data_IF_910804765119
#
_entry.id   IF_910804765119
#
_cell.length_a   1.000
_cell.length_b   1.000
_cell.length_c   1.000
_cell.angle_alpha   90.00
_cell.angle_beta   90.00
_cell.angle_gamma   90.00
#
_symmetry.space_group_name_H-M   'P 1'
#
loop_
_entity.id
_entity.type
_entity.pdbx_description
1 polymer ?
#
# COMPACT_ATOMS: atom_id res chain seq x y z
N UNK A 1 -7.55 -18.60 -2.74
CA UNK A 1 -7.67 -17.35 -1.87
C UNK A 1 -7.27 -16.88 -0.27
N UNK A 2 -7.49 -18.08 0.17
CA UNK A 2 -7.40 -17.47 2.09
C UNK A 2 -5.52 -18.04 2.06
N UNK A 3 -5.14 -19.01 0.91
CA UNK A 3 -3.54 -18.96 1.08
C UNK A 3 -3.26 -17.75 0.46
N UNK A 4 -3.06 -17.38 -0.92
CA UNK A 4 -2.96 -15.87 -1.26
C UNK A 4 -2.90 -14.80 0.02
N UNK A 5 -3.95 -14.82 0.71
CA UNK A 5 -3.98 -13.43 1.41
C UNK A 5 -2.98 -14.16 3.03
N UNK A 6 -3.22 -15.56 2.89
CA UNK A 6 -1.80 -15.82 4.18
C UNK A 6 -0.36 -15.64 3.82
N UNK A 7 -0.06 -15.85 2.98
CA UNK A 7 0.87 -14.88 2.16
C UNK A 7 1.70 -13.85 2.33
N UNK A 8 0.24 -13.63 1.76
CA UNK A 8 0.63 -11.46 1.61
C UNK A 8 0.88 -11.40 2.94
N UNK A 9 -0.24 -11.61 3.89
CA UNK A 9 0.01 -11.04 5.56
C UNK A 9 1.22 -11.34 6.24
N UNK A 10 1.99 -12.51 6.09
CA UNK A 10 3.07 -13.19 6.61
C UNK A 10 4.18 -12.77 5.63
N UNK A 11 4.40 -12.30 4.58
CA UNK A 11 5.31 -11.21 3.73
C UNK A 11 5.27 -10.33 3.80
N UNK A 12 4.39 -9.65 4.63
CA UNK A 12 4.12 -8.04 4.80
C UNK A 12 5.47 -7.23 5.82
N UNK A 13 5.80 -6.27 5.58
CA UNK A 13 6.91 -5.83 5.95
C UNK A 13 6.45 -4.28 6.83
N UNK A 14 7.07 -3.61 7.46
CA UNK A 14 6.63 -2.89 7.93
C UNK A 14 7.69 -1.41 7.91
N UNK A 15 7.62 -0.78 7.37
CA UNK A 15 8.44 0.59 7.46
C UNK A 15 7.83 2.13 7.80
N UNK A 16 8.98 3.08 7.90
CA UNK A 16 8.38 4.22 8.68
C UNK A 16 7.90 3.74 10.30
N UNK A 17 9.35 2.95 10.71
CA UNK A 17 9.05 2.85 12.31
C UNK A 17 7.87 2.31 12.62
N UNK A 18 6.92 1.25 11.63
CA UNK A 18 5.89 0.43 12.24
C UNK A 18 4.81 1.24 11.45
N UNK A 19 4.55 2.44 10.95
CA UNK A 19 3.53 3.24 10.87
C UNK A 19 2.77 2.70 9.81
N UNK A 20 3.73 2.25 8.50
CA UNK A 20 3.78 1.99 7.32
C UNK A 20 3.62 0.13 7.45
N UNK A 21 2.77 -0.19 6.91
CA UNK A 21 2.94 -1.56 6.25
C UNK A 21 2.62 -2.13 4.64
N UNK A 22 3.51 -2.77 4.47
CA UNK A 22 3.27 -3.11 2.47
C UNK A 22 3.32 -4.35 2.48
N UNK A 23 2.58 -5.35 1.39
CA UNK A 23 3.32 -6.37 0.80
C UNK A 23 2.70 -6.26 -0.49
N UNK A 24 3.41 -7.25 -0.77
CA UNK A 24 3.21 -7.21 -2.91
C UNK A 24 3.25 -8.65 -3.14
N UNK A 25 2.32 -8.92 -4.42
CA UNK A 25 2.01 -10.47 -4.98
C UNK A 25 2.61 -10.03 -6.18
N UNK A 26 4.03 -10.78 -6.42
CA UNK A 26 4.51 -10.63 -8.49
C UNK A 26 2.71 -11.57 -9.25
N UNK A 27 3.35 -11.51 -10.78
CA UNK A 27 2.49 -12.00 -11.18
C UNK A 27 2.54 -13.38 -11.44
N UNK A 28 3.04 -13.74 -11.30
CA UNK A 28 3.94 -15.72 -11.47
C UNK A 28 3.07 -16.29 -10.28
N UNK A 29 3.02 -15.85 -9.34
CA UNK A 29 2.77 -16.05 -7.96
C UNK A 29 1.19 -15.82 -8.37
N UNK A 30 0.49 -14.89 -8.43
CA UNK A 30 -0.66 -14.86 -8.61
C UNK A 30 -1.27 -16.45 -9.43
N UNK A 31 -0.05 -16.47 -10.98
CA UNK A 31 -0.79 -17.55 -11.67
C UNK A 31 -0.63 -18.93 -11.05
N UNK A 32 -0.04 -18.96 -10.03
CA UNK A 32 0.48 -20.55 -9.37
C UNK A 32 -0.30 -21.01 -8.65
N UNK A 33 -0.86 -19.56 -7.56
CA UNK A 33 -2.53 -19.89 -6.92
C UNK A 33 -3.67 -19.87 -7.63
N UNK A 34 -3.44 -19.21 -9.02
CA UNK A 34 -4.69 -18.94 -9.91
C UNK A 34 -5.67 -18.07 -9.56
N UNK A 35 -5.50 -16.96 -8.68
CA UNK A 35 -5.78 -16.07 -8.69
C UNK A 35 -6.20 -14.81 -9.25
N UNK A 36 -6.82 -13.70 -9.26
CA UNK A 36 -6.62 -12.38 -10.08
C UNK A 36 -7.17 -11.56 -9.33
N UNK A 37 -7.25 -10.23 -9.76
CA UNK A 37 -7.44 -9.11 -8.69
C UNK A 37 -8.33 -9.07 -7.76
N UNK A 38 -9.55 -10.11 -8.12
CA UNK A 38 -10.63 -9.97 -7.50
C UNK A 38 -10.42 -10.68 -6.00
N UNK A 39 -9.34 -11.65 -6.44
CA UNK A 39 -9.17 -12.88 -4.96
C UNK A 39 -8.35 -11.92 -3.97
N UNK A 40 -7.78 -10.49 -4.50
CA UNK A 40 -6.63 -9.75 -3.65
C UNK A 40 -7.37 -8.54 -2.72
N UNK A 41 -9.04 -8.27 -3.44
CA UNK A 41 -9.72 -7.73 -2.79
C UNK A 41 -9.32 -7.75 -1.17
N UNK A 42 -9.47 -6.54 -0.20
CA UNK A 42 -9.58 -6.98 1.16
C UNK A 42 -8.05 -7.65 1.95
N UNK A 43 -7.28 -7.98 1.27
CA UNK A 43 -6.20 -8.06 1.75
C UNK A 43 -5.12 -6.50 2.12
N UNK A 44 -5.35 -5.12 1.53
CA UNK A 44 -5.03 -3.76 2.16
C UNK A 44 -5.58 -3.61 3.42
N UNK A 45 -6.88 -4.09 3.48
CA UNK A 45 -7.56 -3.46 4.46
C UNK A 45 -7.24 -4.75 6.05
N UNK A 46 -6.96 -5.73 5.76
CA UNK A 46 -6.29 -6.78 6.81
C UNK A 46 -5.06 -5.92 7.51
N UNK A 47 -4.01 -5.66 6.51
CA UNK A 47 -2.89 -4.94 6.66
C UNK A 47 -3.16 -3.40 7.15
N UNK A 48 -3.98 -3.01 7.29
CA UNK A 48 -4.47 -1.90 7.99
C UNK A 48 -4.74 -1.78 9.57
N UNK A 49 -5.22 -3.04 9.55
CA UNK A 49 -5.55 -3.50 10.86
C UNK A 49 -4.69 -4.00 11.82
N UNK A 50 -3.29 -3.99 11.72
CA UNK A 50 -2.24 -4.44 12.25
C UNK A 50 -2.24 -3.20 13.50
N UNK A 51 -1.48 -3.20 14.31
CA UNK A 51 -1.22 -2.24 15.83
C UNK A 51 -0.42 -1.61 14.82
N UNK A 52 -0.76 0.12 15.63
CA UNK A 52 0.37 0.83 15.36
C UNK A 52 0.35 1.13 13.96
N UNK A 53 -0.44 0.57 12.73
CA UNK A 53 -0.29 1.00 11.14
C UNK A 53 -0.96 1.82 10.91
N UNK A 54 -0.50 3.07 10.75
CA UNK A 54 -1.31 4.35 9.93
C UNK A 54 -1.56 3.91 8.31
N UNK A 55 -0.76 3.81 7.65
CA UNK A 55 -0.81 3.24 6.33
C UNK A 55 -0.34 1.96 5.63
N UNK A 56 -1.70 1.38 5.09
CA UNK A 56 -1.31 0.47 4.45
C UNK A 56 -0.92 0.14 3.46
N UNK A 57 -0.56 -0.37 2.90
CA UNK A 57 0.11 -0.55 1.04
C UNK A 57 -0.08 -1.97 0.41
N UNK A 58 -0.86 -2.41 -0.52
CA UNK A 58 -0.50 -3.61 -0.78
C UNK A 58 -0.75 -3.23 -2.64
N UNK A 59 0.03 -4.02 -3.37
CA UNK A 59 0.54 -4.31 -4.54
C UNK A 59 0.79 -5.48 -5.13
N UNK A 60 0.06 -5.33 -6.51
CA UNK A 60 -0.12 -6.21 -7.27
C UNK A 60 0.68 -6.13 -8.61
N UNK A 61 1.30 -7.12 -8.98
CA UNK A 61 1.92 -6.88 -10.16
C UNK A 61 0.94 -6.86 -11.57
N UNK A 62 0.83 -6.18 -12.49
CA UNK A 62 0.32 -6.41 -14.12
C UNK A 62 0.83 -6.61 -14.87
N UNK A 63 2.33 -6.92 -15.24
CA UNK A 63 3.07 -7.03 -16.16
C UNK A 63 4.40 -6.27 -15.55
N UNK A 64 5.89 -7.29 -15.72
CA UNK A 64 6.99 -6.92 -15.46
C UNK A 64 7.11 -5.71 -15.09
N UNK A 65 7.60 -6.00 -13.67
CA UNK A 65 8.22 -4.70 -12.83
C UNK A 65 6.67 -2.92 -12.96
N UNK A 66 5.64 -3.44 -13.33
CA UNK A 66 4.70 -2.41 -13.39
C UNK A 66 3.42 -3.31 -12.29
N UNK A 67 3.09 -2.08 -11.05
CA UNK A 67 2.15 -2.84 -10.43
C UNK A 67 0.98 -1.67 -10.38
N UNK A 68 -0.12 -2.39 -9.63
CA UNK A 68 -1.24 -1.36 -9.46
C UNK A 68 -1.33 -1.79 -7.86
N UNK A 69 -1.18 -0.48 -7.41
CA UNK A 69 -1.29 -0.30 -5.89
C UNK A 69 -2.18 0.39 -5.31
N UNK A 70 -2.42 -0.07 -4.02
CA UNK A 70 -3.96 -0.01 -3.20
C UNK A 70 -3.34 0.49 -1.75
N UNK A 71 -3.59 1.80 -1.05
CA UNK A 71 -3.53 2.53 -0.28
C UNK A 71 -4.70 2.89 0.92
N UNK A 72 -4.49 1.98 1.83
CA UNK A 72 -5.60 2.64 3.24
C UNK A 72 -5.02 3.72 4.14
N UNK A 73 -5.34 3.85 4.84
CA UNK A 73 -5.17 4.92 6.09
C UNK A 73 -6.48 4.61 6.88
N UNK A 74 -5.77 4.77 8.45
CA UNK A 74 -6.76 4.76 10.03
C UNK A 74 -7.20 6.37 10.01
N UNK A 75 -6.87 7.13 10.14
CA UNK A 75 -7.09 8.73 10.58
C UNK A 75 -6.49 9.59 9.91
N UNK A 76 -4.92 9.39 10.29
CA UNK A 76 -4.19 10.80 9.72
C UNK A 76 -3.51 11.40 8.42
N UNK A 77 -3.51 10.17 7.18
CA UNK A 77 -2.67 10.35 6.17
C UNK A 77 -4.29 10.75 5.44
N UNK A 78 -4.40 11.27 4.23
CA UNK A 78 -4.57 11.32 2.80
C UNK A 78 -4.46 10.82 2.06
N UNK A 79 -4.89 8.97 1.70
CA UNK A 79 -3.69 8.92 0.93
C UNK A 79 -4.40 9.07 -0.33
N UNK A 80 -5.34 9.71 -0.81
CA UNK A 80 -5.83 10.30 -1.77
C UNK A 80 -5.30 11.53 -2.73
N UNK A 81 -4.58 12.34 -1.72
CA UNK A 81 -3.47 13.26 -1.74
C UNK A 81 -2.22 12.22 -2.51
N UNK A 82 -1.92 11.40 -1.86
CA UNK A 82 -0.80 10.40 -2.51
C UNK A 82 -0.95 9.70 -3.58
N UNK A 83 -2.03 9.15 -4.06
CA UNK A 83 -2.04 8.45 -5.31
C UNK A 83 -2.67 9.70 -6.17
N UNK A 84 -3.10 10.89 -6.44
CA UNK A 84 -2.91 11.63 -6.94
C UNK A 84 -2.31 12.61 -7.43
N UNK A 85 -0.73 12.46 -6.53
CA UNK A 85 0.50 12.70 -6.80
C UNK A 85 1.40 11.63 -7.82
N UNK A 86 0.73 10.37 -8.19
CA UNK A 86 1.60 9.35 -8.90
C UNK A 86 0.19 9.27 -9.70
N UNK A 87 -0.39 9.81 -9.97
CA UNK A 87 -1.39 9.52 -11.49
C UNK A 87 -2.65 8.92 -10.84
N UNK A 88 -2.67 8.64 -9.98
CA UNK A 88 -4.30 7.96 -9.55
C UNK A 88 -5.28 8.86 -8.76
N UNK A 89 -5.75 8.10 -8.01
CA UNK A 89 -7.18 8.99 -6.51
C UNK A 89 -7.75 8.03 -6.10
N UNK A 90 -8.88 8.88 -5.75
CA UNK A 90 -9.77 7.63 -4.34
C UNK A 90 -10.08 8.48 -3.70
N UNK A 91 -10.22 8.10 -2.15
CA UNK A 91 -10.90 9.00 -1.18
C UNK A 91 -9.98 9.10 -0.18
N UNK A 92 -10.23 9.68 1.08
CA UNK A 92 -8.91 10.09 1.86
C UNK A 92 -8.45 8.73 2.67
N UNK A 93 -9.19 7.91 2.82
CA UNK A 93 -8.65 6.87 3.35
C UNK A 93 -8.67 5.42 2.79
N UNK A 94 -9.07 5.33 1.29
CA UNK A 94 -9.05 4.29 0.44
C UNK A 94 -8.24 4.78 -1.24
N UNK A 95 -7.05 4.73 -1.14
CA UNK A 95 -6.89 5.46 -2.96
C UNK A 95 -6.16 4.62 -3.57
N UNK A 96 -5.63 4.66 -4.76
CA UNK A 96 -4.77 3.49 -5.54
C UNK A 96 -4.36 4.27 -6.62
N UNK A 97 -3.33 3.71 -7.17
CA UNK A 97 -2.82 3.94 -8.62
C UNK A 97 -1.76 3.24 -9.14
N UNK A 98 -0.95 3.20 -10.76
CA UNK A 98 -0.60 2.31 -10.65
C UNK A 98 0.97 3.41 -11.31
N UNK A 99 2.13 2.39 -10.66
CA UNK A 99 3.43 2.49 -10.90
C UNK A 99 4.61 1.88 -11.52
N UNK A 100 5.11 1.96 -12.39
CA UNK A 100 6.38 0.96 -13.14
C UNK A 100 7.34 1.17 -12.37
N UNK A 101 8.08 0.11 -11.81
CA UNK A 101 9.61 -0.19 -11.48
C UNK A 101 9.20 -1.23 -10.39
N UNK A 102 10.31 -2.12 -9.72
CA UNK A 102 10.27 -2.93 -8.55
C UNK A 102 9.21 -2.41 -7.45
N UNK A 103 8.86 -3.62 -6.54
CA UNK A 103 8.26 -3.43 -5.43
C UNK A 103 9.11 -2.32 -4.56
N UNK A 104 10.09 -2.19 -4.60
CA UNK A 104 11.12 -1.45 -3.47
C UNK A 104 11.04 0.02 -3.75
N UNK A 105 11.40 -0.23 -5.09
CA UNK A 105 11.29 1.79 -5.90
C UNK A 105 9.84 2.22 -5.72
N UNK A 106 8.61 1.20 -5.73
CA UNK A 106 7.38 2.33 -5.41
C UNK A 106 7.23 2.35 -4.29
N UNK A 107 7.72 1.55 -3.22
CA UNK A 107 7.90 1.92 -1.85
C UNK A 107 8.70 3.00 -1.28
N UNK A 108 9.87 2.78 -2.15
CA UNK A 108 10.78 4.21 -1.12
C UNK A 108 9.74 5.79 -2.12
N UNK A 109 9.06 5.90 -2.93
CA UNK A 109 8.86 6.57 -3.96
C UNK A 109 7.33 7.06 -2.43
N UNK A 110 7.00 5.97 -2.18
CA UNK A 110 5.18 6.00 -1.17
C UNK A 110 5.60 6.83 0.42
N UNK A 111 6.86 6.20 0.46
CA UNK A 111 7.89 6.47 1.67
C UNK A 111 7.85 7.96 2.05
N UNK A 112 8.70 8.42 1.08
CA UNK A 112 8.16 10.09 1.01
C UNK A 112 7.44 10.78 1.05
N UNK A 113 6.19 10.47 0.45
CA UNK A 113 4.99 10.80 0.46
C UNK A 113 4.22 10.72 1.63
N UNK A 114 4.38 9.34 2.37
CA UNK A 114 3.56 9.51 3.51
C UNK A 114 4.47 10.33 4.61
N UNK A 115 6.13 10.41 4.59
CA UNK A 115 6.74 10.96 5.35
C UNK A 115 6.11 12.18 5.42
N UNK A 116 6.42 13.07 4.34
CA UNK A 116 6.16 14.66 4.14
C UNK A 116 4.73 15.19 4.78
N UNK A 117 4.08 14.08 4.70
CA UNK A 117 2.72 14.54 5.16
C UNK A 117 2.08 14.21 6.65
N UNK A 118 2.81 13.03 6.93
CA UNK A 118 2.83 13.34 8.38
C UNK A 118 3.80 14.07 9.38
N UNK A 119 5.44 14.58 8.70
CA UNK A 119 5.78 16.05 9.29
C UNK A 119 4.58 16.83 9.04
N UNK A 120 4.20 17.75 8.28
CA UNK A 120 3.24 18.66 7.73
C UNK A 120 2.07 18.69 8.74
N UNK A 121 1.90 17.37 9.21
CA UNK A 121 0.48 16.96 10.33
C UNK A 121 1.17 17.59 11.49
N UNK A 122 2.30 16.98 11.58
CA UNK A 122 2.99 17.36 13.23
C UNK A 122 3.57 18.74 13.44
N UNK A 123 4.18 19.64 12.35
CA UNK A 123 4.05 20.99 12.65
C UNK A 123 2.51 22.04 12.67
N UNK A 124 1.66 21.36 12.29
CA UNK A 124 0.33 21.99 12.10
C UNK A 124 -0.24 21.68 14.01
N UNK A 125 0.48 20.66 14.15
CA UNK A 125 -0.28 19.96 15.88
C UNK A 125 0.50 21.32 16.81
N UNK A 126 1.85 21.60 16.31
CA UNK A 126 2.96 22.34 17.17
C UNK A 126 2.30 23.92 17.29
N UNK A 127 1.56 24.21 16.07
CA UNK A 127 0.94 25.75 16.25
C UNK A 127 -0.08 25.47 16.52
#
# INVERSE_FOLDING_TARGET
QNLVMGRALMESILFLNGTGIASFIRKDVMEFYGVGPKDLEGIVSQLRVTEGVEVAVFMYELRQNEFKVSLRSKEKVDVSRIAQYFGGGGHKKAAGFTMTGTPFDVLNNLSKQIEEQMEKLEKTQEQ
#
